data_IF_030622373836
#
_entry.id   IF_030622373836
#
_cell.length_a   1.000
_cell.length_b   1.000
_cell.length_c   1.000
_cell.angle_alpha   90.00
_cell.angle_beta   90.00
_cell.angle_gamma   90.00
#
_symmetry.space_group_name_H-M   'P 1'
#
loop_
_entity.id
_entity.type
_entity.pdbx_description
1 polymer ?
#
# COMPACT_ATOMS: atom_id res chain seq x y z
N UNK A 1 -22.67 -8.48 -7.86
CA UNK A 1 -21.38 -8.64 -8.31
C UNK A 1 -20.84 -6.92 -7.65
N UNK A 2 -19.78 -6.82 -6.92
CA UNK A 2 -19.46 -5.53 -6.08
C UNK A 2 -17.91 -5.66 -6.96
N UNK A 3 -17.59 -4.48 -7.12
CA UNK A 3 -16.52 -3.68 -7.44
C UNK A 3 -15.64 -2.55 -6.91
N UNK A 4 -14.82 -3.02 -5.92
CA UNK A 4 -13.94 -1.87 -5.33
C UNK A 4 -12.80 -1.29 -5.93
N UNK A 5 -13.02 0.05 -5.94
CA UNK A 5 -11.98 0.36 -6.63
C UNK A 5 -10.82 1.28 -5.28
N UNK A 6 -9.50 0.82 -4.95
CA UNK A 6 -8.96 1.63 -4.11
C UNK A 6 -7.84 2.16 -4.41
N UNK A 7 -7.58 3.90 -3.93
CA UNK A 7 -6.07 4.53 -4.26
C UNK A 7 -5.00 3.64 -2.77
N UNK A 8 -4.26 2.90 -3.35
CA UNK A 8 -3.31 2.20 -1.96
C UNK A 8 -2.11 3.49 -1.98
N UNK A 9 -2.10 4.37 -2.19
CA UNK A 9 -0.72 5.42 -2.59
C UNK A 9 0.71 4.78 -2.31
N UNK A 10 1.10 3.77 -2.86
CA UNK A 10 2.03 2.56 -2.65
C UNK A 10 1.97 2.53 -1.72
N UNK A 11 0.91 1.90 -0.78
CA UNK A 11 1.47 1.44 0.43
C UNK A 11 2.00 1.93 1.57
N UNK A 12 2.23 3.69 1.19
CA UNK A 12 3.27 4.28 2.15
C UNK A 12 2.89 4.90 3.19
N UNK A 13 1.33 4.90 3.69
CA UNK A 13 0.54 4.95 4.72
C UNK A 13 0.69 6.97 4.85
N UNK A 14 -0.18 7.47 6.21
CA UNK A 14 -0.23 8.03 6.46
C UNK A 14 -0.17 9.11 7.57
N UNK A 15 0.31 10.35 8.18
CA UNK A 15 0.69 11.12 9.36
C UNK A 15 2.13 11.26 9.81
N UNK A 16 2.21 11.67 11.07
CA UNK A 16 3.62 12.12 11.87
C UNK A 16 4.60 10.97 11.53
N UNK A 17 4.07 9.59 11.53
CA UNK A 17 5.14 8.37 11.56
C UNK A 17 5.94 8.39 9.74
N UNK A 18 4.94 9.29 8.92
CA UNK A 18 5.63 9.22 7.62
C UNK A 18 6.33 10.60 7.11
N UNK A 19 6.29 11.58 8.26
CA UNK A 19 7.43 13.06 8.38
C UNK A 19 8.44 12.81 9.18
N UNK A 20 8.62 11.99 9.79
CA UNK A 20 9.43 11.90 11.23
C UNK A 20 10.71 10.86 10.63
N UNK A 21 11.89 10.89 10.91
CA UNK A 21 12.85 12.50 11.52
C UNK A 21 12.61 13.47 10.16
N UNK A 22 12.94 12.36 9.32
CA UNK A 22 12.26 13.69 7.95
C UNK A 22 11.07 13.80 6.99
N UNK A 23 10.73 15.05 6.87
CA UNK A 23 9.53 14.94 5.46
C UNK A 23 9.92 14.01 4.69
N UNK A 24 9.04 12.78 4.17
CA UNK A 24 9.10 12.28 3.26
C UNK A 24 9.58 11.16 3.40
N UNK A 25 10.32 10.57 4.97
CA UNK A 25 10.99 9.54 5.49
C UNK A 25 10.16 7.98 5.41
N UNK A 26 8.92 8.09 5.41
CA UNK A 26 7.41 7.29 5.15
C UNK A 26 8.05 6.27 3.58
N UNK A 27 8.19 7.17 2.64
CA UNK A 27 8.79 6.46 1.37
C UNK A 27 9.98 5.81 1.44
N UNK A 28 10.87 5.60 2.63
CA UNK A 28 11.86 4.75 2.65
C UNK A 28 11.34 3.53 3.64
N UNK A 29 10.30 3.57 4.79
CA UNK A 29 10.25 2.85 5.61
C UNK A 29 9.17 1.66 4.97
N UNK A 30 9.72 0.37 5.01
CA UNK A 30 9.00 -0.74 4.88
C UNK A 30 7.41 -0.99 5.35
N UNK A 31 6.99 -1.36 4.05
CA UNK A 31 4.89 -0.87 3.84
C UNK A 31 3.98 -2.14 4.55
N UNK A 32 5.16 -2.92 4.64
CA UNK A 32 4.95 -4.43 5.39
C UNK A 32 3.27 -4.32 6.16
N UNK A 33 3.26 -3.42 7.20
CA UNK A 33 2.45 -3.06 8.01
C UNK A 33 1.15 -2.76 7.31
N UNK A 34 1.23 -1.56 5.98
CA UNK A 34 -0.14 -1.21 5.62
C UNK A 34 -0.88 -2.00 4.91
N UNK A 35 0.55 -2.62 4.03
CA UNK A 35 -0.09 -3.87 2.86
C UNK A 35 -1.14 -4.83 3.77
N UNK A 36 -0.64 -5.28 5.21
CA UNK A 36 -1.61 -6.45 5.69
C UNK A 36 -2.94 -5.51 6.31
N UNK A 37 -3.01 -4.45 6.54
CA UNK A 37 -4.13 -3.64 7.18
C UNK A 37 -5.25 -3.55 5.91
N UNK A 38 -4.53 -3.82 4.73
CA UNK A 38 -5.50 -3.18 3.25
C UNK A 38 -6.18 -4.49 2.60
N UNK A 39 -4.85 -5.86 3.01
CA UNK A 39 -5.51 -6.96 2.71
C UNK A 39 -6.72 -7.24 3.62
N UNK A 40 -6.26 -6.82 5.08
CA UNK A 40 -7.39 -7.21 6.26
C UNK A 40 -8.74 -6.08 5.62
N UNK A 41 -8.86 -5.54 5.02
CA UNK A 41 -9.72 -4.53 4.82
C UNK A 41 -10.75 -4.83 3.63
N UNK A 42 -9.64 -5.49 2.49
CA UNK A 42 -10.35 -6.04 1.42
C UNK A 42 -10.92 -7.69 1.08
N UNK A 43 -10.58 -8.15 2.59
CA UNK A 43 -11.08 -8.99 2.86
C UNK A 43 -12.30 -9.00 3.81
N UNK A 44 -12.67 -8.24 4.35
CA UNK A 44 -13.73 -7.55 5.47
C UNK A 44 -14.75 -6.95 4.02
N UNK A 45 -14.35 -6.05 3.19
CA UNK A 45 -15.37 -6.12 2.38
C UNK A 45 -15.78 -7.10 1.16
N UNK A 46 -14.95 -8.29 0.71
CA UNK A 46 -15.43 -9.36 0.13
C UNK A 46 -15.72 -9.05 -1.43
N UNK A 47 -15.22 -8.08 -2.20
CA UNK A 47 -15.75 -7.85 -3.38
C UNK A 47 -15.13 -8.94 -4.24
N UNK A 48 -15.93 -9.19 -5.67
CA UNK A 48 -15.61 -9.86 -6.90
C UNK A 48 -14.76 -9.48 -7.71
N UNK A 49 -14.38 -8.10 -7.58
CA UNK A 49 -13.49 -7.42 -8.25
C UNK A 49 -12.80 -6.30 -7.33
N UNK A 50 -11.57 -6.00 -7.78
CA UNK A 50 -10.66 -5.10 -7.36
C UNK A 50 -9.96 -4.43 -8.00
N UNK A 51 -9.68 -3.25 -8.01
CA UNK A 51 -8.81 -2.04 -8.86
C UNK A 51 -8.53 -1.41 -8.20
N UNK A 52 -6.86 -1.90 -8.02
CA UNK A 52 -5.82 -1.02 -6.67
C UNK A 52 -5.18 0.19 -7.88
N UNK A 53 -5.18 1.39 -7.61
CA UNK A 53 -4.32 2.83 -8.19
C UNK A 53 -3.35 2.63 -7.52
N UNK A 54 -2.10 3.18 -7.95
CA UNK A 54 -0.83 3.24 -7.28
C UNK A 54 -0.15 2.24 -6.39
N UNK A 55 -0.35 1.05 -7.34
CA UNK A 55 0.55 -0.01 -6.74
C UNK A 55 2.08 0.31 -7.32
N UNK A 56 2.48 0.12 -6.43
CA UNK A 56 4.48 0.20 -6.74
C UNK A 56 4.71 -1.56 -7.05
N UNK A 57 5.04 -1.91 -8.11
CA UNK A 57 5.38 -3.59 -8.05
C UNK A 57 6.85 -3.63 -7.97
N UNK A 58 7.43 -2.69 -8.03
CA UNK A 58 9.00 -2.70 -8.57
C UNK A 58 9.98 -1.97 -8.24
N UNK A 59 9.62 -1.02 -6.62
CA UNK A 59 11.10 -0.41 -6.02
C UNK A 59 11.32 -0.93 -5.02
N UNK A 60 12.58 -0.08 -4.31
CA UNK A 60 13.67 -1.02 -3.56
C UNK A 60 12.94 -2.03 -2.25
N UNK A 61 12.00 -1.92 -2.16
CA UNK A 61 10.82 -2.54 -1.03
C UNK A 61 10.74 -3.96 -1.19
N UNK A 62 10.67 -4.56 -2.65
CA UNK A 62 10.16 -5.64 -3.34
C UNK A 62 11.33 -6.61 -3.57
N UNK A 63 12.50 -6.22 -3.35
CA UNK A 63 13.88 -6.78 -2.85
C UNK A 63 14.26 -7.41 -4.60
N UNK A 64 14.27 -6.28 -5.16
CA UNK A 64 14.82 -5.99 -6.46
C UNK A 64 14.30 -7.14 -7.60
N UNK A 65 12.71 -7.69 -7.34
CA UNK A 65 12.18 -8.73 -7.83
C UNK A 65 11.12 -7.44 -8.90
N UNK A 66 11.56 -7.14 -10.24
CA UNK A 66 10.50 -7.01 -11.50
C UNK A 66 9.84 -7.93 -11.61
N UNK A 67 8.70 -8.41 -11.54
CA UNK A 67 7.77 -8.64 -12.75
C UNK A 67 7.84 -8.67 -14.20
#
# INVERSE_FOLDING_TARGET
>A
MRFLLYNIRYCAGIGAHFHLPLPYAGYLKRSTRNLDRLVSFIRSVQPDIVGLVEVDSGSFRSDNRCQ
#
